data_IF_763639275717
#
_entry.id   IF_763639275717
#
_cell.length_a   1.000
_cell.length_b   1.000
_cell.length_c   1.000
_cell.angle_alpha   90.00
_cell.angle_beta   90.00
_cell.angle_gamma   90.00
#
_symmetry.space_group_name_H-M   'P 1'
#
loop_
_entity.id
_entity.type
_entity.pdbx_description
1 polymer ?
#
# COMPACT_ATOMS: atom_id res chain seq x y z
N UNK A 1 35.58 -32.39 4.52
CA UNK A 1 34.92 -31.64 3.39
C UNK A 1 34.15 -30.61 3.79
N UNK A 2 34.51 -29.50 3.09
CA UNK A 2 33.24 -28.57 3.41
C UNK A 2 32.23 -28.36 2.71
N UNK A 3 30.92 -28.58 2.52
CA UNK A 3 30.32 -28.50 1.30
C UNK A 3 29.44 -26.89 2.00
N UNK A 4 29.90 -26.03 1.42
CA UNK A 4 29.01 -24.40 1.69
C UNK A 4 27.46 -24.93 1.24
N UNK A 5 26.85 -24.60 2.31
CA UNK A 5 25.51 -24.47 1.97
C UNK A 5 24.95 -23.32 1.61
N UNK A 6 25.70 -22.46 0.86
CA UNK A 6 25.18 -21.15 0.76
C UNK A 6 24.91 -21.23 -0.87
N UNK A 7 23.66 -20.66 -1.81
CA UNK A 7 23.66 -20.59 -3.17
C UNK A 7 25.01 -20.31 -3.36
N UNK A 8 25.12 -20.79 -4.76
CA UNK A 8 26.43 -20.27 -5.52
C UNK A 8 26.13 -18.94 -6.32
N UNK A 9 27.67 -18.48 -6.11
CA UNK A 9 27.37 -17.40 -6.86
C UNK A 9 27.06 -17.12 -8.44
N UNK A 10 26.22 -16.36 -8.53
CA UNK A 10 25.37 -16.19 -9.99
C UNK A 10 26.73 -15.88 -10.67
N UNK A 11 26.81 -16.45 -12.38
CA UNK A 11 27.15 -15.85 -12.89
C UNK A 11 26.78 -14.89 -13.81
N UNK A 12 27.60 -13.63 -13.18
CA UNK A 12 27.01 -11.84 -13.50
C UNK A 12 27.36 -11.95 -15.11
N UNK A 13 27.88 -12.27 -15.98
CA UNK A 13 28.45 -11.76 -17.06
C UNK A 13 27.45 -12.57 -18.45
N UNK A 14 27.07 -14.18 -18.23
CA UNK A 14 26.23 -14.77 -18.83
C UNK A 14 24.99 -13.57 -18.56
N UNK A 15 24.54 -13.41 -17.20
CA UNK A 15 23.24 -12.81 -17.01
C UNK A 15 23.21 -11.42 -17.74
N UNK A 16 24.13 -10.49 -17.85
CA UNK A 16 24.67 -9.48 -18.36
C UNK A 16 24.24 -9.52 -19.73
N UNK A 17 24.83 -10.89 -20.67
CA UNK A 17 24.88 -10.85 -22.07
C UNK A 17 23.32 -11.51 -22.74
N UNK A 18 22.85 -12.00 -21.55
CA UNK A 18 21.81 -12.79 -21.85
C UNK A 18 20.05 -11.55 -22.22
N UNK A 19 20.69 -10.38 -20.94
CA UNK A 19 19.56 -9.67 -20.68
C UNK A 19 19.65 -8.62 -21.88
N UNK A 20 19.76 -8.47 -22.69
CA UNK A 20 18.51 -7.71 -24.03
C UNK A 20 17.71 -8.84 -24.31
N UNK A 21 17.58 -10.31 -24.40
CA UNK A 21 16.52 -11.21 -24.67
C UNK A 21 15.61 -10.82 -24.21
N UNK A 22 15.79 -10.74 -22.69
CA UNK A 22 14.37 -10.42 -22.03
C UNK A 22 13.82 -9.37 -21.73
N UNK A 23 14.80 -8.24 -21.89
CA UNK A 23 14.26 -6.77 -22.45
C UNK A 23 12.60 -6.50 -22.07
N UNK A 24 12.14 -6.91 -22.84
CA UNK A 24 10.50 -6.27 -22.93
C UNK A 24 9.92 -7.06 -21.47
N UNK A 25 9.78 -8.25 -21.50
CA UNK A 25 9.14 -8.78 -20.64
C UNK A 25 9.74 -7.90 -19.26
N UNK A 26 11.08 -8.16 -18.60
CA UNK A 26 11.69 -6.95 -17.80
C UNK A 26 11.24 -5.56 -17.10
N UNK A 27 10.70 -4.87 -18.43
CA UNK A 27 10.31 -3.60 -18.34
C UNK A 27 9.08 -3.38 -18.10
N UNK A 28 8.29 -4.75 -18.57
CA UNK A 28 7.17 -4.68 -18.30
C UNK A 28 6.60 -4.61 -16.87
N UNK A 29 7.30 -5.88 -16.46
CA UNK A 29 7.13 -6.01 -14.65
C UNK A 29 7.68 -5.02 -13.92
N UNK A 30 9.04 -3.92 -14.26
CA UNK A 30 9.09 -3.43 -13.54
C UNK A 30 8.09 -2.13 -14.10
N UNK A 31 7.90 -2.06 -14.73
CA UNK A 31 6.38 -0.53 -14.97
C UNK A 31 5.81 -1.09 -13.87
N UNK A 32 5.04 -2.17 -13.91
CA UNK A 32 4.10 -2.68 -13.65
C UNK A 32 4.14 -2.47 -11.93
N UNK A 33 5.11 -2.60 -11.26
CA UNK A 33 6.45 -2.52 -10.09
C UNK A 33 6.06 -0.75 -9.58
N UNK A 34 6.18 0.15 -10.90
CA UNK A 34 6.72 1.22 -10.78
C UNK A 34 5.38 2.03 -10.12
N UNK A 35 4.24 1.77 -11.86
CA UNK A 35 2.70 2.08 -11.49
C UNK A 35 2.24 1.43 -10.05
N UNK A 36 2.62 0.45 -9.67
CA UNK A 36 2.17 0.17 -8.40
C UNK A 36 2.11 1.17 -7.36
N UNK A 37 3.76 1.32 -7.17
CA UNK A 37 4.39 2.11 -5.72
C UNK A 37 4.03 3.40 -6.25
N UNK A 38 4.03 3.96 -7.52
CA UNK A 38 2.76 5.06 -7.45
C UNK A 38 2.22 5.52 -7.23
N UNK A 39 1.23 4.76 -7.59
CA UNK A 39 -0.55 4.81 -7.45
C UNK A 39 -0.46 4.59 -5.62
N UNK A 40 0.12 3.73 -5.11
CA UNK A 40 -0.33 3.67 -3.57
C UNK A 40 0.42 4.61 -2.71
N UNK A 41 1.73 5.39 -3.39
CA UNK A 41 2.06 6.70 -2.52
C UNK A 41 1.34 7.73 -2.82
N UNK A 42 0.70 8.17 -4.38
CA UNK A 42 -0.10 8.95 -4.14
C UNK A 42 -1.13 8.88 -2.86
N UNK A 43 -2.44 7.77 -3.27
CA UNK A 43 -3.18 7.85 -2.11
C UNK A 43 -2.52 7.63 -1.00
N UNK A 44 -1.59 7.29 -0.56
CA UNK A 44 -1.17 7.15 0.75
C UNK A 44 -1.11 8.63 1.58
N UNK A 45 -0.82 9.62 0.43
CA UNK A 45 -0.36 10.86 0.67
C UNK A 45 -1.82 11.40 0.98
N UNK A 46 -2.68 11.29 0.59
CA UNK A 46 -4.20 11.67 0.15
C UNK A 46 -4.68 11.60 1.77
N UNK A 47 -4.24 11.37 2.59
CA UNK A 47 -5.03 10.19 3.58
C UNK A 47 -4.80 11.63 4.95
N UNK A 48 -3.60 12.50 4.46
CA UNK A 48 -3.74 14.03 5.23
C UNK A 48 -4.76 14.49 5.30
N UNK A 49 -5.20 15.11 4.53
CA UNK A 49 -6.60 15.35 4.07
C UNK A 49 -7.62 14.84 4.76
N UNK A 50 -7.98 14.22 5.13
CA UNK A 50 -8.91 12.44 5.92
C UNK A 50 -8.09 13.25 6.89
N UNK A 51 -7.25 13.28 7.79
CA UNK A 51 -6.66 13.74 9.11
C UNK A 51 -6.72 15.11 9.09
N UNK A 52 -6.40 15.69 8.34
CA UNK A 52 -7.05 17.50 8.51
C UNK A 52 -8.57 17.81 9.23
N UNK A 53 -9.54 17.62 7.74
CA UNK A 53 -11.25 17.19 8.56
C UNK A 53 -11.52 16.48 9.66
N UNK A 54 -10.74 14.98 10.14
CA UNK A 54 -11.34 14.42 11.25
C UNK A 54 -10.86 15.04 11.93
N UNK A 55 -9.25 15.92 12.73
CA UNK A 55 -9.09 16.52 13.54
C UNK A 55 -9.79 18.09 13.63
N UNK A 56 -9.85 18.48 12.57
CA UNK A 56 -10.33 19.96 12.26
C UNK A 56 -9.72 20.99 12.62
N UNK A 57 -8.19 20.89 11.87
CA UNK A 57 -7.30 21.36 11.72
C UNK A 57 -6.91 22.09 10.19
N UNK A 58 -5.28 22.79 10.58
CA UNK A 58 -4.87 23.33 8.78
C UNK A 58 -4.52 22.31 8.41
N UNK A 59 -3.65 22.30 7.00
CA UNK A 59 -3.16 21.78 6.76
C UNK A 59 -1.26 21.12 7.47
N UNK A 60 -1.08 22.07 7.56
CA UNK A 60 0.46 22.31 8.52
C UNK A 60 -0.01 21.31 9.60
N UNK A 61 -0.72 21.33 10.36
CA UNK A 61 -1.13 20.75 11.59
C UNK A 61 -1.63 19.13 11.33
N UNK A 62 -2.69 18.94 10.10
CA UNK A 62 -2.18 17.75 10.02
C UNK A 62 -1.08 16.93 9.43
N UNK A 63 -0.43 17.79 8.58
CA UNK A 63 1.03 17.03 8.16
C UNK A 63 1.98 16.48 9.22
N UNK A 64 1.89 17.39 10.42
CA UNK A 64 2.84 17.30 11.38
C UNK A 64 2.27 16.19 12.23
N UNK A 65 0.90 15.28 12.10
CA UNK A 65 0.71 14.45 12.92
C UNK A 65 0.67 13.36 12.11
N UNK A 66 0.15 13.07 10.56
CA UNK A 66 0.82 12.23 9.66
C UNK A 66 2.41 11.72 9.74
N UNK A 67 3.11 12.84 9.77
CA UNK A 67 4.54 12.86 9.60
C UNK A 67 5.02 12.05 10.79
N UNK A 68 4.54 12.64 12.02
CA UNK A 68 5.07 11.70 13.49
C UNK A 68 4.26 10.25 13.56
N UNK A 69 3.40 9.33 12.70
CA UNK A 69 2.77 8.41 12.48
C UNK A 69 3.88 8.20 11.34
N UNK A 70 5.15 6.88 12.12
CA UNK A 70 5.85 6.30 10.99
C UNK A 70 5.67 5.28 10.63
N UNK A 71 4.24 4.69 10.36
CA UNK A 71 4.08 3.90 9.74
C UNK A 71 2.42 4.09 9.04
N UNK A 72 2.04 3.76 7.70
CA UNK A 72 0.87 3.47 7.33
C UNK A 72 -0.08 3.24 7.73
N UNK A 73 -0.39 2.13 8.84
CA UNK A 73 -0.93 1.26 9.68
C UNK A 73 -0.92 2.11 11.14
N UNK A 74 -0.32 3.00 11.31
CA UNK A 74 -0.69 3.60 12.32
C UNK A 74 -1.52 4.76 11.98
N UNK A 75 -1.27 5.49 10.68
CA UNK A 75 -2.08 6.26 10.20
C UNK A 75 -3.56 6.20 9.84
N UNK A 76 -3.92 5.36 9.38
CA UNK A 76 -5.06 4.17 9.17
C UNK A 76 -5.95 4.12 9.98
N UNK A 77 -5.06 3.66 11.28
CA UNK A 77 -5.79 3.19 12.39
C UNK A 77 -6.56 4.63 13.25
N UNK A 78 -5.20 5.68 13.24
CA UNK A 78 -6.12 7.08 14.24
C UNK A 78 -7.25 7.28 12.74
N UNK A 79 -6.72 7.35 11.40
CA UNK A 79 -8.17 7.52 11.03
C UNK A 79 -9.51 7.02 11.22
N UNK A 80 -9.30 5.37 11.35
CA UNK A 80 -10.51 4.77 11.71
C UNK A 80 -11.62 5.21 12.81
N UNK A 81 -10.38 5.54 14.31
CA UNK A 81 -10.39 5.69 15.55
C UNK A 81 -11.04 6.87 15.80
N UNK A 82 -10.41 8.36 15.05
CA UNK A 82 -11.42 9.44 15.02
C UNK A 82 -12.60 9.44 14.05
N UNK A 83 -12.85 8.97 12.96
CA UNK A 83 -14.05 8.43 12.05
C UNK A 83 -14.94 7.84 13.22
N UNK A 84 -14.95 6.81 14.18
CA UNK A 84 -15.97 6.47 15.22
C UNK A 84 -16.15 7.78 16.13
N UNK A 85 -15.80 8.79 16.05
CA UNK A 85 -16.35 9.85 17.09
C UNK A 85 -16.73 11.00 16.15
N UNK A 86 -16.14 11.18 15.37
CA UNK A 86 -16.57 12.47 14.51
C UNK A 86 -17.47 12.53 12.82
N UNK A 87 -17.79 11.00 12.72
CA UNK A 87 -18.62 10.79 11.25
C UNK A 87 -19.68 10.30 12.07
N UNK A 88 -20.78 10.83 12.20
CA UNK A 88 -21.99 10.31 12.64
C UNK A 88 -22.81 9.65 11.80
N UNK A 89 -22.60 9.89 10.03
CA UNK A 89 -23.66 9.45 9.27
C UNK A 89 -22.94 7.85 9.06
N UNK A 90 -23.68 6.73 9.59
CA UNK A 90 -23.49 5.69 8.98
C UNK A 90 -23.11 4.93 7.68
N UNK A 91 -23.48 5.52 7.02
CA UNK A 91 -23.35 5.38 5.28
C UNK A 91 -21.78 6.16 5.05
N UNK A 92 -21.73 7.23 5.59
CA UNK A 92 -20.19 8.11 4.95
C UNK A 92 -19.15 7.26 5.89
N UNK A 93 -19.30 6.63 7.28
CA UNK A 93 -18.45 5.87 8.09
C UNK A 93 -18.31 4.43 7.52
N UNK A 94 -18.74 3.99 6.73
CA UNK A 94 -18.87 3.05 6.27
C UNK A 94 -18.04 2.66 4.72
N UNK A 95 -18.08 4.03 4.46
CA UNK A 95 -17.56 4.43 2.87
C UNK A 95 -16.02 4.78 3.41
N UNK A 96 -15.56 5.50 4.38
CA UNK A 96 -14.23 5.43 5.03
C UNK A 96 -13.72 4.33 5.71
N UNK A 97 -14.56 3.36 6.63
CA UNK A 97 -13.76 2.34 6.70
C UNK A 97 -13.61 1.18 5.26
N UNK A 98 -14.60 0.89 4.57
CA UNK A 98 -13.97 -0.16 3.17
C UNK A 98 -12.64 0.89 2.58
N UNK A 99 -13.01 1.90 2.37
CA UNK A 99 -11.85 2.50 1.83
C UNK A 99 -10.85 2.45 2.27
N UNK A 100 -10.80 2.74 3.76
CA UNK A 100 -9.14 1.61 4.43
C UNK A 100 -8.95 0.38 4.22
N UNK A 101 -9.75 -0.38 4.69
CA UNK A 101 -9.60 -1.70 4.20
C UNK A 101 -9.11 -2.03 2.92
N UNK A 102 -10.18 -1.91 1.48
CA UNK A 102 -9.50 -2.15 0.34
C UNK A 102 -7.86 -1.44 0.17
N UNK A 103 -7.34 -0.31 0.46
CA UNK A 103 -6.01 0.57 0.70
C UNK A 103 -5.05 -0.33 1.20
N UNK A 104 -5.59 -0.64 2.79
CA UNK A 104 -4.64 -2.21 3.56
C UNK A 104 -4.54 -3.19 3.14
N UNK A 105 -5.28 -4.31 1.77
CA UNK A 105 -5.49 -5.44 1.40
C UNK A 105 -4.55 -4.39 -0.22
N UNK A 106 -4.55 -4.04 -0.66
CA UNK A 106 -3.89 -3.43 -1.88
C UNK A 106 -2.50 -2.82 -1.50
N UNK A 107 -2.21 -3.15 -0.55
CA UNK A 107 -0.56 -2.06 0.70
C UNK A 107 0.14 -4.06 0.41
N UNK A 108 -0.25 -5.25 0.91
CA UNK A 108 0.22 -6.31 1.00
C UNK A 108 1.27 -6.75 -0.07
N UNK A 109 0.43 -6.64 -1.52
CA UNK A 109 0.81 -6.62 -3.00
C UNK A 109 1.85 -5.93 -2.91
N UNK A 110 2.17 -5.02 -2.63
CA UNK A 110 3.06 -3.73 -2.62
C UNK A 110 3.86 -3.85 -1.84
N UNK A 111 3.71 -4.54 -0.40
CA UNK A 111 4.74 -4.43 0.41
C UNK A 111 5.43 -6.00 0.04
N UNK A 112 4.79 -6.71 -0.73
CA UNK A 112 5.62 -8.28 -0.77
C UNK A 112 6.15 -7.80 -2.02
N UNK A 113 6.37 -7.04 -3.15
CA UNK A 113 6.74 -6.64 -4.15
C UNK A 113 8.08 -6.09 -3.84
N UNK A 114 8.31 -5.25 -2.99
CA UNK A 114 9.53 -3.74 -2.35
C UNK A 114 10.04 -4.76 -1.45
N UNK A 115 9.73 -6.18 -1.00
CA UNK A 115 10.76 -6.87 -0.17
C UNK A 115 10.88 -7.87 -0.19
N UNK A 116 10.89 -8.85 -1.44
CA UNK A 116 10.40 -9.70 -2.21
C UNK A 116 12.31 -9.55 -2.87
N UNK A 117 12.96 -10.67 -2.94
CA UNK A 117 14.19 -10.92 -3.52
C UNK A 117 13.42 -11.53 -5.04
N UNK A 118 14.40 -11.10 -6.28
CA UNK A 118 14.06 -11.47 -7.61
C UNK A 118 14.62 -12.47 -8.47
N UNK A 119 13.77 -14.14 -8.58
CA UNK A 119 14.94 -14.75 -8.85
C UNK A 119 14.94 -14.50 -10.51
N UNK A 120 16.29 -14.82 -11.03
CA UNK A 120 16.33 -14.47 -12.81
C UNK A 120 16.79 -16.08 -13.67
N UNK A 121 16.17 -16.81 -14.83
CA UNK A 121 16.47 -17.46 -15.39
C UNK A 121 18.28 -16.80 -16.19
N UNK A 122 18.65 -18.36 -16.64
CA UNK A 122 19.73 -17.90 -17.44
C UNK A 122 18.98 -17.00 -18.97
N UNK A 123 18.06 -15.94 -19.51
CA UNK A 123 17.99 -15.66 -20.07
C UNK A 123 17.76 -14.14 -19.36
N UNK A 124 18.18 -14.30 -18.37
CA UNK A 124 17.86 -12.60 -17.62
C UNK A 124 16.28 -12.37 -17.29
N UNK A 125 15.51 -13.51 -17.64
CA UNK A 125 13.87 -12.98 -16.94
C UNK A 125 13.86 -13.18 -15.84
N UNK A 126 12.49 -11.87 -15.40
CA UNK A 126 12.04 -12.33 -13.98
C UNK A 126 11.65 -13.36 -14.05
N UNK A 127 11.61 -14.35 -13.25
CA UNK A 127 10.57 -15.88 -13.48
C UNK A 127 9.75 -15.96 -11.71
N UNK A 128 10.47 -15.33 -11.11
CA UNK A 128 10.41 -15.88 -9.78
C UNK A 128 10.10 -14.51 -8.54
N UNK A 129 9.67 -14.80 -7.64
CA UNK A 129 10.12 -13.43 -6.15
C UNK A 129 9.97 -14.51 -5.14
N UNK A 130 11.36 -14.03 -4.79
CA UNK A 130 11.28 -14.81 -2.79
C UNK A 130 10.93 -13.73 -1.69
N UNK A 131 9.76 -14.36 -0.89
CA UNK A 131 9.56 -13.54 0.08
C UNK A 131 11.10 -13.64 1.13
N UNK A 132 11.01 -12.64 1.95
CA UNK A 132 12.16 -12.24 2.91
C UNK A 132 11.59 -12.91 4.65
N UNK A 133 10.39 -13.34 4.12
CA UNK A 133 9.75 -13.33 5.77
C UNK A 133 9.60 -14.88 6.20
N UNK A 134 9.90 -15.23 7.28
CA UNK A 134 9.97 -16.21 8.11
C UNK A 134 8.45 -16.81 8.48
N UNK A 135 8.03 -18.10 7.91
CA UNK A 135 6.58 -18.89 7.66
C UNK A 135 6.36 -19.46 8.93
N UNK A 136 6.02 -19.17 10.11
CA UNK A 136 5.77 -20.28 10.92
C UNK A 136 4.59 -20.94 11.22
N UNK A 137 4.50 -22.66 10.96
CA UNK A 137 3.53 -23.28 10.97
C UNK A 137 4.00 -23.77 12.40
N UNK A 138 2.31 -24.75 12.27
CA UNK A 138 2.71 -25.16 14.10
C UNK A 138 3.74 -26.19 14.16
N UNK A 139 4.69 -26.80 13.06
CA UNK A 139 5.05 -28.11 12.91
C UNK A 139 6.89 -27.39 12.11
N UNK A 140 6.39 -26.33 11.70
CA UNK A 140 7.75 -25.77 10.83
C UNK A 140 8.28 -24.29 10.91
N UNK A 141 9.24 -23.93 10.64
CA UNK A 141 9.60 -22.62 10.40
C UNK A 141 10.03 -22.36 8.97
N UNK A 142 9.63 -22.12 7.74
CA UNK A 142 9.89 -21.60 6.62
C UNK A 142 10.23 -20.37 6.26
N UNK A 143 11.75 -20.85 5.65
CA UNK A 143 12.34 -19.33 5.12
C UNK A 143 11.64 -18.95 3.51
N UNK A 144 11.11 -17.77 3.24
CA UNK A 144 11.22 -17.30 2.03
C UNK A 144 10.16 -17.93 1.09
N UNK A 145 9.07 -18.20 1.18
CA UNK A 145 7.74 -18.77 0.21
C UNK A 145 8.05 -17.88 -1.29
N UNK A 146 8.41 -18.81 -2.36
CA UNK A 146 8.41 -18.58 -3.86
C UNK A 146 7.91 -18.60 -4.23
N UNK A 147 7.38 -17.79 -5.03
CA UNK A 147 6.11 -17.38 -6.02
C UNK A 147 6.12 -17.10 -7.36
N UNK A 148 6.25 -18.16 -8.28
CA UNK A 148 6.19 -17.54 -9.69
C UNK A 148 5.57 -16.30 -10.50
N UNK A 149 6.25 -15.44 -11.20
CA UNK A 149 5.89 -14.44 -12.01
C UNK A 149 5.63 -14.50 -13.38
N UNK A 150 4.27 -15.33 -13.30
CA UNK A 150 3.54 -16.00 -14.17
C UNK A 150 2.46 -14.77 -15.04
N UNK A 151 1.93 -15.40 -15.65
CA UNK A 151 0.51 -14.54 -15.85
C UNK A 151 -0.63 -14.12 -15.35
N UNK A 152 -0.38 -14.83 -14.21
CA UNK A 152 -1.66 -15.14 -13.42
C UNK A 152 -1.04 -13.57 -12.16
N UNK A 153 0.00 -13.63 -11.89
CA UNK A 153 0.31 -12.91 -11.48
C UNK A 153 0.69 -11.24 -11.73
N UNK A 154 1.05 -11.53 -13.12
CA UNK A 154 0.77 -10.66 -13.90
C UNK A 154 -0.72 -9.47 -14.05
N UNK A 155 -1.24 -10.61 -13.79
CA UNK A 155 -2.73 -9.83 -13.45
C UNK A 155 -3.40 -9.50 -12.34
N UNK A 156 -2.85 -9.76 -11.58
CA UNK A 156 -2.77 -9.47 -10.15
C UNK A 156 -2.18 -8.23 -10.08
N UNK A 157 -1.03 -8.50 -10.33
CA UNK A 157 -0.01 -7.09 -10.23
C UNK A 157 -1.34 -5.78 -11.22
N UNK A 158 -1.77 -5.91 -12.35
CA UNK A 158 -2.62 -5.29 -12.86
C UNK A 158 -4.29 -4.87 -12.37
N UNK A 159 -4.51 -6.02 -11.73
CA UNK A 159 -6.01 -5.66 -10.74
C UNK A 159 -5.45 -4.86 -9.56
N UNK A 160 -4.64 -5.11 -8.80
CA UNK A 160 -4.11 -4.21 -7.67
C UNK A 160 -4.07 -2.99 -7.96
N UNK A 161 -2.64 -2.43 -9.02
CA UNK A 161 -2.94 -1.02 -9.63
C UNK A 161 -4.37 -0.39 -10.32
N UNK A 162 -5.17 -1.01 -10.78
CA UNK A 162 -6.66 -0.64 -11.22
C UNK A 162 -7.12 -0.14 -9.99
N UNK A 163 -7.28 -1.13 -8.64
CA UNK A 163 -8.09 -1.13 -7.29
C UNK A 163 -7.12 0.28 -6.92
N UNK A 164 -6.13 0.69 -7.22
CA UNK A 164 -5.42 1.59 -6.32
C UNK A 164 -5.80 3.13 -7.15
N UNK A 165 -6.34 2.58 -8.20
CA UNK A 165 -6.64 3.92 -9.34
C UNK A 165 -8.23 4.15 -8.74
N UNK A 166 -8.71 3.17 -8.45
CA UNK A 166 -10.25 3.39 -7.90
C UNK A 166 -9.93 4.23 -6.57
N UNK A 167 -9.13 3.55 -5.84
CA UNK A 167 -9.12 4.23 -4.40
C UNK A 167 -8.84 5.31 -4.40
N UNK A 168 -8.19 6.20 -5.35
CA UNK A 168 -7.29 7.38 -5.58
C UNK A 168 -8.91 8.25 -5.93
N UNK A 169 -9.62 7.86 -6.84
CA UNK A 169 -10.97 8.50 -7.24
C UNK A 169 -11.66 9.04 -6.02
N UNK A 170 -12.37 7.46 -5.39
CA UNK A 170 -12.98 7.48 -3.96
C UNK A 170 -12.39 8.32 -3.01
N UNK A 171 -11.07 8.67 -2.83
CA UNK A 171 -10.96 9.16 -2.01
C UNK A 171 -11.18 11.02 -2.04
N UNK A 172 -10.74 11.24 -3.46
CA UNK A 172 -11.59 12.53 -3.67
C UNK A 172 -13.09 12.84 -3.85
N UNK A 173 -14.00 11.66 -4.05
CA UNK A 173 -15.39 11.61 -4.24
C UNK A 173 -15.78 11.55 -2.55
N UNK A 174 -15.12 11.15 -1.61
CA UNK A 174 -15.54 11.34 -0.25
C UNK A 174 -15.00 12.80 0.83
N UNK A 175 -13.91 12.88 0.34
CA UNK A 175 -13.41 13.95 1.06
C UNK A 175 -14.41 15.42 1.19
N UNK A 176 -14.94 15.88 0.31
CA UNK A 176 -16.33 17.09 0.05
C UNK A 176 -17.37 16.50 0.80
N UNK A 177 -17.87 15.16 0.59
CA UNK A 177 -18.70 14.80 1.73
C UNK A 177 -17.99 14.50 3.48
N UNK A 178 -17.08 14.45 3.86
CA UNK A 178 -16.68 13.71 5.03
C UNK A 178 -16.44 15.41 5.39
N UNK A 179 -15.90 16.58 5.02
CA UNK A 179 -15.76 17.59 5.07
C UNK A 179 -17.15 18.42 5.40
N UNK A 180 -18.08 18.68 4.75
CA UNK A 180 -19.63 18.62 4.98
C UNK A 180 -20.44 18.36 5.97
N UNK A 181 -19.86 17.08 6.87
CA UNK A 181 -20.41 16.11 7.92
C UNK A 181 -19.61 16.52 9.09
N UNK A 182 -18.56 17.19 8.97
CA UNK A 182 -17.34 17.27 10.29
C UNK A 182 -17.39 18.76 10.41
N UNK A 183 -17.51 19.81 9.06
CA UNK A 183 -17.30 20.96 9.39
C UNK A 183 -18.38 21.35 9.29
N UNK A 184 -19.14 21.32 8.19
CA UNK A 184 -20.29 21.58 8.29
C UNK A 184 -21.69 22.35 9.48
N UNK A 185 -21.23 21.31 10.55
CA UNK A 185 -21.73 21.43 11.64
C UNK A 185 -21.80 22.65 12.68
N UNK A 186 -20.10 23.12 11.79
CA UNK A 186 -19.75 24.12 13.30
C UNK A 186 -20.50 25.21 13.62
N UNK A 187 -21.77 25.26 13.47
CA UNK A 187 -22.25 26.86 13.46
C UNK A 187 -23.65 26.77 14.64
N UNK A 188 -23.77 24.92 14.97
CA UNK A 188 -24.71 24.90 16.22
C UNK A 188 -24.32 24.37 17.54
N UNK A 189 -22.83 24.28 17.64
CA UNK A 189 -22.45 24.15 19.28
C UNK A 189 -21.49 24.79 19.44
N UNK A 190 -21.75 26.32 19.97
CA UNK A 190 -21.73 27.03 20.96
C UNK A 190 -22.55 26.83 21.78
N UNK A 191 -22.38 26.31 23.32
CA UNK A 191 -23.66 26.57 24.13
C UNK A 191 -23.86 27.38 24.92
N UNK A 192 -25.17 28.24 24.29
CA UNK A 192 -25.89 28.56 24.18
C UNK A 192 -26.77 28.51 25.33
N UNK A 193 -26.16 28.83 27.33
CA UNK A 193 -26.49 29.01 28.10
C UNK A 193 -25.84 29.76 29.71
N UNK A 194 -25.59 30.67 29.88
CA UNK A 194 -26.58 31.74 30.72
C UNK A 194 -26.32 30.98 32.09
N UNK A 195 -25.35 31.22 32.98
CA UNK A 195 -25.35 32.40 33.67
C UNK A 195 -24.52 32.95 34.49
#
# INVERSE_FOLDING_TARGET
MFVSKLPPKPDFEVLAAAAPASADRRTFVLALIGNLICSWSNNESLFIYVLMILLRTDEASAAVVFATLNTTRARLDLIQRLAKIRVTDKALARSLTSLVERFSESTKVRNELNHCMFIFDAAGAITHTQSMRLMETKSSLRFGEIKALDDNRLQEMLRTTSEMTKINHDIWDLLPRLEAHVCGGAQQDLPTKVA
#
